data_IF_593021142980
#
_entry.id   IF_593021142980
#
_cell.length_a   1.000
_cell.length_b   1.000
_cell.length_c   1.000
_cell.angle_alpha   90.00
_cell.angle_beta   90.00
_cell.angle_gamma   90.00
#
_symmetry.space_group_name_H-M   'P 1'
#
loop_
_entity.id
_entity.type
_entity.pdbx_description
1 polymer ?
#
# COMPACT_ATOMS: atom_id res chain seq x y z
N UNK A 1 -16.91 -0.91 -37.35
CA UNK A 1 -15.63 -0.31 -36.45
C UNK A 1 -15.86 -1.26 -35.00
N UNK A 2 -14.37 -2.00 -34.86
CA UNK A 2 -14.16 -2.64 -33.61
C UNK A 2 -13.76 -2.12 -32.07
N UNK A 3 -14.83 -2.38 -31.18
CA UNK A 3 -14.85 -1.60 -30.28
C UNK A 3 -14.24 -2.52 -29.03
N UNK A 4 -14.49 -1.91 -27.74
CA UNK A 4 -13.27 -2.50 -26.75
C UNK A 4 -13.98 -2.38 -25.49
N UNK A 5 -14.02 -3.41 -24.36
CA UNK A 5 -14.10 -2.85 -22.77
C UNK A 5 -12.61 -2.49 -21.98
N UNK A 6 -13.34 -2.34 -21.45
CA UNK A 6 -12.09 -0.97 -20.34
C UNK A 6 -12.28 -2.08 -18.58
N UNK A 7 -11.06 -2.27 -18.30
CA UNK A 7 -11.33 -2.94 -16.81
C UNK A 7 -10.40 -1.94 -16.08
N UNK A 8 -11.23 -0.66 -14.97
CA UNK A 8 -10.07 0.00 -13.86
C UNK A 8 -9.18 -0.74 -13.50
N UNK A 9 -9.78 -1.91 -13.17
CA UNK A 9 -9.09 -3.11 -11.87
C UNK A 9 -7.59 -2.98 -12.43
N UNK A 10 -7.49 -3.07 -14.16
CA UNK A 10 -5.89 -3.11 -14.71
C UNK A 10 -5.36 -2.11 -15.13
N UNK A 11 -5.94 -0.64 -14.88
CA UNK A 11 -5.41 0.61 -14.60
C UNK A 11 -4.34 0.78 -13.57
N UNK A 12 -2.86 0.73 -13.97
CA UNK A 12 -1.91 0.17 -13.10
C UNK A 12 -0.73 1.50 -13.20
N UNK A 13 -1.12 2.57 -12.58
CA UNK A 13 0.38 3.60 -12.78
C UNK A 13 1.40 2.53 -11.67
N UNK A 14 2.64 2.42 -12.36
CA UNK A 14 3.48 2.47 -11.32
C UNK A 14 3.95 3.71 -11.05
N UNK A 15 4.49 4.23 -10.27
CA UNK A 15 5.23 5.35 -8.86
C UNK A 15 6.40 4.91 -8.39
N UNK A 16 7.85 4.92 -9.38
CA UNK A 16 8.80 4.88 -8.99
C UNK A 16 8.86 6.00 -7.33
N UNK A 17 9.14 5.22 -5.77
CA UNK A 17 9.29 6.08 -5.02
C UNK A 17 10.70 5.87 -3.99
N UNK A 18 11.55 6.87 -4.34
CA UNK A 18 12.62 6.76 -3.87
C UNK A 18 12.39 7.22 -2.19
N UNK A 19 12.06 6.59 -1.52
CA UNK A 19 12.21 7.47 -0.26
C UNK A 19 13.31 7.31 1.63
N UNK A 20 14.11 6.36 1.10
CA UNK A 20 15.45 6.02 1.70
C UNK A 20 16.14 7.78 2.14
N UNK A 21 16.45 8.08 3.20
CA UNK A 21 17.77 8.98 3.48
C UNK A 21 19.07 8.88 3.40
N UNK A 22 19.78 8.74 2.25
CA UNK A 22 21.56 8.27 2.80
C UNK A 22 21.84 9.11 3.98
N UNK A 23 21.17 10.25 4.07
CA UNK A 23 22.05 11.03 5.26
C UNK A 23 21.52 10.36 6.96
N UNK A 24 20.51 10.23 7.04
CA UNK A 24 19.98 9.02 7.76
C UNK A 24 20.97 7.86 8.10
N UNK A 25 21.07 7.33 7.02
CA UNK A 25 22.00 6.29 6.99
C UNK A 25 23.20 6.23 7.55
N UNK A 26 24.08 7.12 7.22
CA UNK A 26 24.91 7.61 7.20
C UNK A 26 25.06 8.15 8.93
N UNK A 27 24.44 9.09 9.94
CA UNK A 27 24.43 9.73 10.46
C UNK A 27 23.89 8.36 11.69
N UNK A 28 23.20 7.30 11.16
CA UNK A 28 23.17 6.09 12.53
C UNK A 28 24.72 5.16 12.15
N UNK A 29 25.24 5.44 10.92
CA UNK A 29 26.96 5.00 10.99
C UNK A 29 27.30 5.43 11.60
N UNK A 30 27.63 6.80 11.93
CA UNK A 30 28.58 7.85 12.51
C UNK A 30 28.25 7.90 13.89
N UNK A 31 27.09 7.43 14.39
CA UNK A 31 26.42 7.71 15.46
C UNK A 31 27.05 6.04 16.47
N UNK A 32 27.79 5.04 15.48
CA UNK A 32 27.78 4.09 15.68
C UNK A 32 27.17 3.23 16.80
N UNK A 33 25.57 3.51 15.96
CA UNK A 33 24.34 2.10 16.66
C UNK A 33 25.30 1.19 16.79
N UNK A 34 25.09 0.01 18.16
CA UNK A 34 25.51 -1.30 17.83
C UNK A 34 24.63 -2.01 19.08
N UNK A 35 23.56 -1.25 19.53
CA UNK A 35 22.61 -2.37 20.62
C UNK A 35 21.40 -1.27 20.41
N UNK A 36 19.93 -2.28 20.80
CA UNK A 36 19.02 -1.61 21.26
C UNK A 36 18.84 -2.40 22.60
N UNK A 37 18.06 -1.52 23.58
CA UNK A 37 17.63 -1.57 25.11
C UNK A 37 16.41 -1.32 25.29
N UNK A 38 15.66 -2.61 26.08
CA UNK A 38 14.64 -2.77 26.30
C UNK A 38 13.63 -2.78 27.78
N UNK A 39 12.62 -2.02 27.70
CA UNK A 39 12.35 -1.71 29.36
C UNK A 39 10.88 -1.55 29.16
N UNK A 40 10.09 -0.91 29.95
CA UNK A 40 8.77 -0.09 29.85
C UNK A 40 8.95 1.55 30.65
N UNK A 41 8.71 2.27 29.96
CA UNK A 41 8.84 3.63 30.12
C UNK A 41 7.36 4.48 30.00
N UNK A 42 7.38 6.29 30.41
CA UNK A 42 5.73 6.61 30.39
C UNK A 42 5.92 7.90 28.84
N UNK A 43 5.10 7.21 27.96
CA UNK A 43 4.88 7.90 27.20
C UNK A 43 4.11 8.97 27.62
N UNK A 44 4.23 10.53 27.11
CA UNK A 44 3.43 11.76 27.42
C UNK A 44 1.96 11.19 26.74
N UNK A 45 0.96 11.97 27.63
CA UNK A 45 -0.44 11.49 27.97
C UNK A 45 -0.68 9.67 28.11
N UNK A 46 0.30 9.10 28.47
CA UNK A 46 -0.33 7.88 29.02
C UNK A 46 -0.24 7.60 30.24
N UNK A 47 -1.04 7.20 30.69
CA UNK A 47 -1.26 6.97 32.59
C UNK A 47 -0.39 5.78 32.86
N UNK A 48 0.03 4.62 31.72
CA UNK A 48 0.68 3.54 32.46
C UNK A 48 2.12 2.99 31.25
N UNK A 49 3.17 2.94 32.08
CA UNK A 49 3.94 2.32 31.25
C UNK A 49 3.98 1.66 30.12
N UNK A 50 4.56 2.15 28.71
CA UNK A 50 4.17 1.01 27.46
C UNK A 50 5.73 0.38 27.24
N UNK A 51 5.85 -0.64 26.92
CA UNK A 51 7.04 -0.97 25.95
C UNK A 51 8.02 -0.43 25.38
N UNK A 52 9.35 -0.42 25.59
CA UNK A 52 9.92 0.62 24.88
C UNK A 52 11.61 -0.10 24.21
N UNK A 53 11.48 0.59 22.97
CA UNK A 53 12.72 0.00 22.44
C UNK A 53 13.69 1.38 22.26
N UNK A 54 14.64 1.27 22.63
CA UNK A 54 15.36 2.16 22.59
C UNK A 54 16.42 1.76 21.69
N UNK A 55 17.70 2.58 21.05
CA UNK A 55 17.99 2.41 19.76
C UNK A 55 19.59 3.19 20.40
N UNK A 56 20.67 2.29 20.51
CA UNK A 56 21.83 2.63 21.51
C UNK A 56 23.11 3.15 20.61
N UNK A 57 23.60 3.92 20.67
CA UNK A 57 24.84 4.60 20.00
C UNK A 57 25.78 5.07 20.71
N UNK A 58 27.00 5.68 20.35
CA UNK A 58 28.40 5.84 21.10
C UNK A 58 27.90 7.88 20.54
N UNK A 59 27.68 8.40 19.91
CA UNK A 59 27.73 9.89 19.63
C UNK A 59 26.19 10.69 19.60
N UNK A 60 26.22 11.24 20.83
CA UNK A 60 24.91 12.22 20.79
C UNK A 60 24.70 13.33 19.54
N UNK A 61 25.14 13.84 19.48
CA UNK A 61 25.00 14.85 18.11
C UNK A 61 25.02 13.92 16.55
N UNK A 62 25.08 12.78 16.56
CA UNK A 62 24.60 12.20 15.18
C UNK A 62 23.21 11.53 15.16
N UNK A 63 23.32 10.94 16.95
CA UNK A 63 21.86 10.47 17.31
C UNK A 63 20.54 11.53 17.06
N UNK A 64 21.26 12.72 17.21
CA UNK A 64 20.28 13.68 17.68
C UNK A 64 19.70 14.40 15.47
N UNK A 65 21.15 14.13 15.09
CA UNK A 65 20.76 14.64 13.39
C UNK A 65 20.34 13.73 12.72
N UNK A 66 20.07 12.36 13.11
CA UNK A 66 19.06 11.05 12.61
C UNK A 66 17.94 11.47 13.04
N UNK A 67 18.13 12.05 14.27
CA UNK A 67 16.60 12.39 14.83
C UNK A 67 15.58 13.45 14.45
N UNK A 68 16.39 14.56 13.68
CA UNK A 68 15.85 15.44 12.62
C UNK A 68 15.11 14.66 11.85
N UNK A 69 15.86 13.90 10.97
CA UNK A 69 15.03 13.22 9.69
C UNK A 69 14.39 12.67 10.37
N UNK A 70 13.75 11.81 11.12
CA UNK A 70 13.01 11.02 11.36
C UNK A 70 12.01 11.83 12.10
N UNK A 71 11.59 13.19 12.28
CA UNK A 71 11.21 14.28 12.27
C UNK A 71 10.33 14.54 10.72
N UNK A 72 11.07 14.66 10.18
CA UNK A 72 10.19 14.85 8.88
C UNK A 72 9.34 13.89 8.23
N UNK A 73 10.13 12.54 8.54
CA UNK A 73 8.96 11.44 8.22
C UNK A 73 7.63 11.74 9.35
N UNK A 74 7.77 11.61 10.29
CA UNK A 74 6.55 11.46 11.46
C UNK A 74 6.80 13.04 12.11
N UNK A 75 5.58 12.88 13.08
CA UNK A 75 5.62 13.44 14.35
C UNK A 75 5.76 12.68 15.82
N UNK A 76 5.74 13.01 17.17
CA UNK A 76 5.53 12.81 17.88
C UNK A 76 4.62 11.90 18.11
N UNK A 77 3.58 12.30 17.57
CA UNK A 77 1.99 11.63 17.51
C UNK A 77 1.75 10.31 16.22
N UNK A 78 2.84 10.96 15.42
CA UNK A 78 2.43 9.82 13.90
C UNK A 78 3.95 9.07 14.03
N UNK A 79 4.51 8.67 14.89
CA UNK A 79 5.07 7.28 15.34
C UNK A 79 5.31 6.04 14.05
N UNK A 80 3.81 5.82 13.56
CA UNK A 80 3.87 4.84 12.51
C UNK A 80 4.14 5.49 11.12
N UNK A 81 4.40 6.58 11.33
CA UNK A 81 5.55 7.25 9.92
C UNK A 81 7.11 6.59 9.63
N UNK A 82 6.93 6.20 10.92
CA UNK A 82 8.32 5.35 10.43
C UNK A 82 8.29 3.86 10.48
N UNK A 83 8.69 2.68 9.47
CA UNK A 83 8.66 1.50 9.20
C UNK A 83 10.01 1.34 10.39
N UNK A 84 9.61 0.27 11.25
CA UNK A 84 10.80 -0.25 11.82
C UNK A 84 10.27 -1.89 11.69
N UNK A 85 11.18 -2.55 11.60
CA UNK A 85 10.89 -3.98 11.06
C UNK A 85 12.25 -5.15 12.07
N UNK A 86 11.55 -5.74 12.85
CA UNK A 86 13.06 -6.73 13.69
C UNK A 86 12.80 -8.28 13.16
N UNK A 87 14.04 -8.77 12.60
CA UNK A 87 13.66 -10.16 11.96
C UNK A 87 14.77 -11.16 12.65
N UNK A 88 14.22 -11.81 13.37
CA UNK A 88 14.74 -12.66 14.28
C UNK A 88 15.71 -13.66 13.66
N UNK A 89 16.66 -13.85 13.61
CA UNK A 89 17.56 -14.56 12.82
C UNK A 89 17.91 -16.45 13.48
N UNK A 90 17.57 -17.58 13.08
CA UNK A 90 18.40 -18.89 13.55
C UNK A 90 19.57 -18.95 14.22
N UNK A 91 20.08 -18.14 14.22
CA UNK A 91 21.63 -17.89 14.88
C UNK A 91 21.33 -17.22 16.41
N UNK A 92 20.39 -16.70 16.73
CA UNK A 92 20.38 -15.82 18.16
C UNK A 92 20.58 -14.63 17.60
N UNK A 93 21.12 -13.91 16.51
CA UNK A 93 20.98 -12.56 16.18
C UNK A 93 19.52 -12.13 15.70
N UNK A 94 19.75 -11.03 15.27
CA UNK A 94 18.68 -10.57 14.75
C UNK A 94 19.08 -8.98 13.97
N UNK A 95 18.05 -8.64 12.80
CA UNK A 95 18.07 -7.48 11.79
C UNK A 95 17.32 -6.66 12.23
N UNK A 96 17.61 -5.41 12.79
CA UNK A 96 16.75 -3.88 12.83
C UNK A 96 16.82 -3.11 11.69
N UNK A 97 15.54 -3.20 10.82
CA UNK A 97 15.09 -2.07 9.62
C UNK A 97 14.46 -1.14 10.17
N UNK A 98 15.02 0.16 9.70
CA UNK A 98 14.19 1.37 9.30
C UNK A 98 14.04 1.83 8.56
N UNK A 99 13.26 2.53 8.10
CA UNK A 99 12.80 3.41 6.86
C UNK A 99 11.22 3.95 6.82
N UNK A 100 11.15 5.62 5.98
CA UNK A 100 10.11 6.04 6.41
C UNK A 100 8.78 4.83 5.34
N UNK A 101 7.99 5.40 6.15
CA UNK A 101 6.44 4.37 5.46
C UNK A 101 5.81 5.09 4.66
N UNK A 102 6.17 4.33 3.46
CA UNK A 102 5.70 4.50 2.17
C UNK A 102 4.05 5.66 1.82
N UNK A 103 3.09 4.48 2.70
CA UNK A 103 2.03 4.93 2.64
C UNK A 103 1.94 6.29 3.22
N UNK A 104 2.54 6.21 4.11
CA UNK A 104 1.97 7.89 4.77
C UNK A 104 2.82 8.74 3.97
N UNK A 105 3.88 8.08 3.42
CA UNK A 105 4.95 9.25 2.24
C UNK A 105 4.11 9.73 1.83
N UNK A 106 2.86 9.07 0.78
CA UNK A 106 2.50 9.03 -0.47
C UNK A 106 1.54 10.12 0.02
N UNK A 107 1.15 10.08 0.43
CA UNK A 107 -0.14 11.02 1.42
C UNK A 107 0.34 12.57 0.85
N UNK A 108 1.68 12.69 0.66
CA UNK A 108 2.16 13.96 0.92
C UNK A 108 2.60 14.53 -0.78
N UNK A 109 2.58 12.96 -1.59
CA UNK A 109 3.22 13.17 -2.94
C UNK A 109 2.28 13.00 -3.72
N UNK A 110 1.21 12.45 -3.91
CA UNK A 110 0.29 12.23 -5.19
C UNK A 110 -1.24 12.19 -3.97
N UNK A 111 -2.03 13.12 -4.88
CA UNK A 111 -3.44 12.71 -4.92
C UNK A 111 -4.11 11.63 -5.75
N UNK A 112 -3.70 10.93 -6.53
CA UNK A 112 -4.06 9.42 -6.34
C UNK A 112 -3.31 8.26 -6.36
N UNK A 113 -2.51 8.73 -5.10
CA UNK A 113 -2.04 7.72 -4.42
C UNK A 113 -2.52 6.12 -3.93
N UNK A 114 -4.06 6.15 -4.09
CA UNK A 114 -4.15 4.58 -3.54
C UNK A 114 -4.48 3.89 -5.09
N UNK A 115 -4.64 4.81 -6.05
CA UNK A 115 -4.71 4.45 -7.20
C UNK A 115 -3.25 3.56 -8.04
N UNK A 116 -1.59 3.64 -7.34
CA UNK A 116 -0.86 3.72 -7.58
C UNK A 116 -0.14 2.44 -7.00
N UNK A 117 1.02 1.72 -8.02
CA UNK A 117 1.61 0.64 -7.48
C UNK A 117 2.71 1.05 -7.44
N UNK A 118 3.42 1.36 -6.02
CA UNK A 118 4.68 1.83 -6.18
C UNK A 118 5.75 0.55 -6.11
N UNK A 119 6.41 1.46 -6.81
CA UNK A 119 8.12 0.72 -7.59
C UNK A 119 8.98 1.12 -6.30
N UNK A 120 9.10 0.35 -5.22
CA UNK A 120 9.73 1.24 -3.99
C UNK A 120 11.02 0.53 -4.39
N UNK A 121 11.65 2.00 -3.86
CA UNK A 121 13.37 1.65 -3.54
C UNK A 121 14.09 2.66 -2.60
N UNK A 122 13.89 1.70 -1.34
CA UNK A 122 14.71 2.55 -0.04
C UNK A 122 16.05 1.44 0.40
N UNK A 123 16.91 2.81 0.31
CA UNK A 123 17.88 1.81 1.16
C UNK A 123 17.49 2.02 2.76
N UNK A 124 16.94 0.92 2.82
CA UNK A 124 16.21 0.79 4.91
C UNK A 124 17.78 0.67 5.66
N UNK A 125 17.74 1.76 6.46
CA UNK A 125 18.89 1.29 7.70
C UNK A 125 18.88 0.21 8.37
N UNK A 126 19.82 -1.04 7.79
CA UNK A 126 19.84 -2.31 8.78
C UNK A 126 21.20 -2.43 9.40
N UNK A 127 20.74 -2.79 10.77
CA UNK A 127 21.45 -3.05 11.24
C UNK A 127 21.44 -3.94 11.93
N UNK A 128 22.46 -5.31 11.72
CA UNK A 128 22.77 -6.83 12.82
C UNK A 128 22.85 -6.38 14.38
N UNK A 129 22.34 -7.13 14.80
CA UNK A 129 22.37 -7.15 16.54
C UNK A 129 22.69 -8.31 16.64
N UNK A 130 23.84 -8.09 17.59
CA UNK A 130 23.68 -10.38 17.57
C UNK A 130 23.42 -11.08 18.76
N UNK A 131 22.54 -10.53 19.61
CA UNK A 131 22.07 -11.50 21.10
C UNK A 131 20.20 -10.88 20.77
N UNK A 132 19.27 -11.66 20.86
CA UNK A 132 17.95 -11.61 20.89
C UNK A 132 17.74 -11.40 22.02
N UNK A 133 17.34 -10.18 22.89
CA UNK A 133 16.35 -10.58 24.11
C UNK A 133 14.88 -11.05 24.15
N UNK A 134 14.70 -11.69 24.87
CA UNK A 134 13.49 -13.07 25.03
C UNK A 134 12.18 -11.71 25.08
N UNK A 135 12.25 -10.57 25.72
CA UNK A 135 11.28 -9.70 25.11
C UNK A 135 10.76 -9.31 23.86
N UNK A 136 11.67 -9.66 22.93
CA UNK A 136 10.91 -9.67 21.43
C UNK A 136 10.27 -10.34 21.28
N UNK A 137 10.56 -11.96 21.39
CA UNK A 137 9.81 -13.01 21.57
C UNK A 137 8.18 -12.67 21.81
N UNK A 138 8.66 -12.23 23.26
CA UNK A 138 7.09 -11.56 23.84
C UNK A 138 6.81 -10.77 22.64
N UNK A 139 7.01 -10.11 22.35
CA UNK A 139 6.20 -8.50 21.74
C UNK A 139 6.10 -8.91 20.31
N UNK A 140 6.88 -10.41 19.95
CA UNK A 140 6.65 -10.79 18.61
C UNK A 140 4.84 -11.40 18.28
N UNK A 141 4.59 -12.58 19.69
CA UNK A 141 2.91 -12.41 20.02
C UNK A 141 2.34 -11.36 19.95
N UNK A 142 2.15 -10.75 20.68
CA UNK A 142 1.48 -9.20 21.08
C UNK A 142 1.13 -8.24 20.22
N UNK A 143 2.02 -8.05 19.35
CA UNK A 143 1.86 -7.30 18.38
C UNK A 143 1.09 -7.77 17.30
N UNK A 144 0.59 -8.99 17.18
CA UNK A 144 0.27 -9.96 16.04
C UNK A 144 -0.91 -9.94 16.50
N UNK A 145 -1.78 -9.88 17.52
CA UNK A 145 -3.06 -10.22 18.27
C UNK A 145 -3.44 -8.98 19.41
N UNK A 146 -2.67 -7.83 19.22
CA UNK A 146 -3.28 -6.99 19.66
C UNK A 146 -2.90 -5.71 19.41
N UNK A 147 -3.37 -4.25 19.55
CA UNK A 147 -2.59 -2.86 19.36
C UNK A 147 -1.59 -2.71 20.48
N UNK A 148 -0.55 -2.99 20.28
CA UNK A 148 0.48 -3.02 20.85
C UNK A 148 1.50 -1.32 20.82
N UNK A 149 0.99 -0.68 21.67
CA UNK A 149 2.13 0.59 21.42
C UNK A 149 3.41 0.55 22.07
N UNK A 150 4.67 0.53 21.52
CA UNK A 150 5.88 0.66 21.57
C UNK A 150 6.68 1.93 21.84
N UNK A 151 7.32 2.71 22.99
CA UNK A 151 7.73 3.73 22.87
C UNK A 151 9.26 3.77 21.88
N UNK A 152 9.75 4.35 21.27
CA UNK A 152 10.56 4.28 20.84
C UNK A 152 11.66 5.18 20.73
N UNK A 153 12.60 5.18 21.41
CA UNK A 153 13.85 6.59 21.44
C UNK A 153 15.11 6.42 21.30
N UNK A 154 15.72 7.35 21.70
CA UNK A 154 17.64 7.02 20.91
C UNK A 154 18.29 7.46 22.93
N UNK A 155 19.61 6.39 22.70
CA UNK A 155 20.31 6.69 23.73
C UNK A 155 21.79 6.73 23.61
N UNK A 156 22.51 7.22 24.27
CA UNK A 156 23.98 6.72 24.31
C UNK A 156 24.38 5.80 25.02
N UNK A 157 25.42 5.27 24.51
CA UNK A 157 26.20 4.84 25.65
C UNK A 157 27.52 4.22 25.41
N UNK A 158 28.54 4.01 26.51
CA UNK A 158 29.88 3.85 26.39
C UNK A 158 30.03 2.01 25.80
N UNK A 159 30.45 2.11 24.72
CA UNK A 159 31.32 0.75 24.31
C UNK A 159 32.45 0.17 25.06
N UNK A 160 32.86 -1.18 25.51
CA UNK A 160 33.28 -1.82 25.79
C UNK A 160 34.35 -3.06 25.03
N UNK A 161 35.03 -3.04 24.11
CA UNK A 161 34.47 -4.03 22.93
C UNK A 161 34.08 -4.59 22.07
N UNK A 162 33.16 -3.53 21.82
CA UNK A 162 31.59 -4.02 21.45
C UNK A 162 30.75 -4.49 22.36
N UNK A 163 30.91 -4.09 23.51
CA UNK A 163 29.95 -4.25 24.64
C UNK A 163 29.11 -3.29 25.12
N UNK A 164 27.67 -3.25 25.37
CA UNK A 164 26.99 -2.12 25.86
C UNK A 164 27.59 -1.69 27.52
N UNK A 165 28.07 -0.54 28.24
CA UNK A 165 28.13 -0.48 29.58
C UNK A 165 26.54 -0.48 29.88
N UNK A 166 25.77 -1.00 30.54
CA UNK A 166 24.75 -0.62 30.89
C UNK A 166 24.96 0.25 31.83
N UNK A 167 25.37 0.55 32.56
CA UNK A 167 25.42 2.03 33.74
C UNK A 167 25.85 3.29 33.12
N UNK A 168 25.81 3.40 31.77
CA UNK A 168 26.04 4.52 30.80
C UNK A 168 25.01 4.66 30.32
N UNK A 169 24.40 4.14 30.12
CA UNK A 169 23.04 4.11 28.98
C UNK A 169 22.15 5.81 29.56
N UNK A 170 22.55 6.18 28.68
CA UNK A 170 21.59 7.70 29.16
C UNK A 170 21.03 8.21 27.87
N UNK A 171 19.18 8.67 27.71
CA UNK A 171 18.43 9.28 26.87
C UNK A 171 19.61 10.78 26.30
N UNK A 172 19.44 10.39 24.74
CA UNK A 172 19.66 11.89 24.00
C UNK A 172 18.76 12.96 24.56
N UNK A 173 19.16 13.93 25.04
CA UNK A 173 18.33 15.11 24.93
C UNK A 173 18.24 15.86 23.77
N UNK A 174 16.47 15.81 23.71
CA UNK A 174 16.21 16.82 22.45
C UNK A 174 15.66 15.96 21.06
N UNK A 175 16.79 14.44 21.77
CA UNK A 175 15.94 13.31 20.23
C UNK A 175 14.70 13.45 20.21
N UNK A 176 13.81 13.08 19.32
CA UNK A 176 12.41 12.28 19.17
C UNK A 176 12.56 11.45 20.15
N UNK A 177 11.22 11.31 20.78
CA UNK A 177 10.41 10.19 20.90
C UNK A 177 9.39 9.95 20.50
N UNK A 178 8.93 8.68 20.34
CA UNK A 178 7.54 8.77 19.59
C UNK A 178 7.08 6.98 19.63
N UNK A 179 5.57 7.42 19.78
CA UNK A 179 4.99 5.99 20.00
C UNK A 179 4.52 5.22 19.03
N UNK A 180 4.98 4.07 18.49
CA UNK A 180 4.82 3.38 17.28
C UNK A 180 3.61 2.04 17.82
N UNK A 181 2.77 2.12 16.58
CA UNK A 181 1.85 0.74 17.34
C UNK A 181 2.03 -0.06 16.10
N UNK A 182 2.60 -0.47 14.91
CA UNK A 182 2.61 -1.23 13.70
C UNK A 182 4.14 -1.62 13.84
N UNK A 183 4.67 -1.99 14.78
CA UNK A 183 5.92 -2.79 15.03
C UNK A 183 6.05 -4.06 14.44
N UNK A 184 6.69 -3.91 13.60
CA UNK A 184 7.01 -5.44 12.63
C UNK A 184 7.73 -6.37 13.37
N UNK A 185 7.41 -7.64 13.96
CA UNK A 185 8.22 -8.61 14.26
C UNK A 185 8.45 -9.74 13.52
N UNK A 186 9.41 -10.32 12.71
CA UNK A 186 9.39 -11.14 11.78
C UNK A 186 9.94 -12.42 12.45
N UNK A 187 10.22 -13.90 12.33
CA UNK A 187 11.42 -14.76 12.11
C UNK A 187 11.50 -15.42 10.98
N UNK A 188 12.87 -15.55 11.06
CA UNK A 188 13.60 -16.05 9.46
C UNK A 188 13.18 -17.19 9.15
N UNK A 189 12.80 -18.65 10.27
CA UNK A 189 11.84 -19.65 10.63
C UNK A 189 10.48 -19.67 10.22
N UNK A 190 9.62 -18.54 9.75
CA UNK A 190 8.43 -18.25 9.41
C UNK A 190 8.45 -17.49 8.20
N UNK A 191 9.28 -17.17 7.62
CA UNK A 191 9.72 -16.21 6.40
C UNK A 191 11.56 -16.09 6.15
N UNK A 192 11.55 -17.10 5.66
CA UNK A 192 12.77 -17.12 5.30
C UNK A 192 13.58 -16.43 3.99
N UNK A 193 12.60 -15.86 3.23
CA UNK A 193 12.42 -15.09 2.11
C UNK A 193 12.12 -13.54 2.35
N UNK A 194 13.10 -13.17 3.53
CA UNK A 194 12.71 -11.96 4.17
C UNK A 194 13.62 -10.54 3.65
N UNK A 195 13.14 -9.34 2.94
CA UNK A 195 13.67 -8.30 1.94
C UNK A 195 14.91 -8.14 2.57
N UNK A 196 15.13 -7.99 4.14
CA UNK A 196 15.89 -7.37 5.02
C UNK A 196 17.30 -8.87 5.27
N UNK A 197 16.52 -9.83 4.60
CA UNK A 197 17.57 -10.88 4.85
C UNK A 197 18.24 -11.53 3.80
N UNK A 198 17.71 -11.06 2.60
CA UNK A 198 18.22 -11.08 1.13
C UNK A 198 19.30 -10.02 0.96
N UNK A 199 19.08 -8.35 1.61
CA UNK A 199 19.80 -7.84 1.52
C UNK A 199 21.21 -7.71 2.19
N UNK A 200 20.76 -8.30 3.52
CA UNK A 200 22.47 -8.29 4.35
C UNK A 200 22.79 -9.47 4.25
N UNK A 201 21.97 -10.68 3.50
CA UNK A 201 23.05 -11.92 3.44
C UNK A 201 24.26 -12.06 1.94
N UNK A 202 23.49 -10.47 1.40
CA UNK A 202 23.55 -10.96 0.03
C UNK A 202 23.21 -12.05 -1.19
N UNK A 203 21.89 -12.43 -0.60
CA UNK A 203 21.17 -13.16 -1.68
C UNK A 203 20.11 -12.82 -3.02
N UNK A 204 20.78 -13.10 -3.91
CA UNK A 204 20.10 -12.00 -5.09
C UNK A 204 18.51 -11.87 -4.43
N UNK A 205 18.28 -10.93 -4.57
CA UNK A 205 16.91 -10.32 -4.01
C UNK A 205 16.09 -10.73 -5.32
N UNK A 206 15.05 -11.66 -4.77
CA UNK A 206 14.15 -12.24 -5.82
C UNK A 206 13.72 -10.95 -6.11
N UNK A 207 13.60 -10.52 -6.62
CA UNK A 207 12.88 -8.89 -7.52
C UNK A 207 11.80 -10.10 -8.30
N UNK A 208 10.77 -10.88 -7.80
CA UNK A 208 10.01 -11.73 -7.77
C UNK A 208 9.65 -11.07 -9.38
N UNK A 209 8.82 -12.05 -9.61
CA UNK A 209 8.11 -11.58 -11.62
C UNK A 209 7.09 -10.82 -11.11
N UNK A 210 6.87 -9.84 -11.48
CA UNK A 210 5.59 -8.58 -11.31
C UNK A 210 4.62 -9.66 -10.79
N UNK A 211 4.28 -9.43 -9.61
CA UNK A 211 3.15 -10.21 -9.37
C UNK A 211 1.79 -10.02 -10.04
N UNK A 212 1.17 -10.90 -10.70
CA UNK A 212 0.45 -10.64 -11.80
C UNK A 212 -1.03 -10.37 -10.17
N UNK A 213 -1.62 -9.69 -10.49
CA UNK A 213 -2.12 -8.97 -9.41
C UNK A 213 -4.00 -10.34 -9.76
N UNK A 214 -4.07 -10.49 -8.33
CA UNK A 214 -5.02 -11.76 -8.42
C UNK A 214 -6.82 -11.52 -8.73
N UNK A 215 -7.23 -12.22 -9.47
CA UNK A 215 -9.11 -11.65 -9.52
C UNK A 215 -9.53 -10.95 -8.97
N UNK A 216 -9.47 -11.00 -7.39
CA UNK A 216 -10.13 -10.70 -6.43
C UNK A 216 -9.13 -8.74 -5.92
N UNK A 217 -7.63 -8.85 -6.30
CA UNK A 217 -6.87 -7.62 -6.14
C UNK A 217 -7.85 -7.12 -7.26
N UNK A 218 -7.75 -7.33 -8.54
CA UNK A 218 -8.40 -6.60 -9.63
C UNK A 218 -9.87 -6.27 -9.45
N UNK A 219 -10.76 -6.47 -8.93
CA UNK A 219 -11.76 -5.90 -8.35
C UNK A 219 -11.83 -5.22 -7.44
N UNK A 220 -11.19 -5.51 -6.15
CA UNK A 220 -10.90 -4.23 -5.37
C UNK A 220 -10.81 -3.14 -5.64
N UNK A 221 -9.18 -2.92 -6.69
CA UNK A 221 -8.62 -1.95 -7.49
C UNK A 221 -9.70 -1.19 -8.49
N UNK A 222 -10.67 -2.48 -8.75
CA UNK A 222 -11.95 -1.50 -9.69
C UNK A 222 -12.90 -1.01 -8.63
N UNK A 223 -13.08 -1.03 -7.58
CA UNK A 223 -13.91 -0.38 -6.81
C UNK A 223 -12.90 1.01 -5.95
N UNK A 224 -11.95 1.03 -6.26
CA UNK A 224 -10.92 1.78 -5.29
C UNK A 224 -10.88 2.67 -6.44
N UNK A 225 -10.70 2.64 -7.55
CA UNK A 225 -10.88 3.38 -8.99
C UNK A 225 -12.30 4.60 -9.06
N UNK A 226 -13.41 3.32 -8.80
CA UNK A 226 -14.50 4.21 -9.21
C UNK A 226 -14.71 5.04 -7.90
N UNK A 227 -14.59 4.68 -6.49
CA UNK A 227 -14.89 5.09 -5.38
C UNK A 227 -13.77 6.93 -5.46
N UNK A 228 -12.65 6.59 -5.94
CA UNK A 228 -11.94 7.70 -5.85
C UNK A 228 -11.93 8.45 -6.91
N UNK A 229 -11.79 8.33 -8.24
CA UNK A 229 -11.44 8.97 -9.32
C UNK A 229 -12.95 9.42 -9.61
N UNK A 230 -14.52 8.46 -9.49
CA UNK A 230 -15.65 8.66 -10.14
C UNK A 230 -16.63 8.78 -9.16
N UNK A 231 -16.56 9.52 -7.61
CA UNK A 231 -17.54 9.63 -6.80
C UNK A 231 -18.65 9.76 -7.25
N UNK A 232 -18.88 10.98 -7.99
CA UNK A 232 -20.07 11.56 -8.68
C UNK A 232 -20.99 10.79 -9.24
N UNK A 233 -19.95 9.71 -10.50
CA UNK A 233 -20.60 8.98 -11.53
C UNK A 233 -21.30 7.92 -10.89
N UNK A 234 -20.42 7.40 -9.58
CA UNK A 234 -21.12 6.56 -8.67
C UNK A 234 -21.82 6.60 -7.95
N UNK A 235 -22.34 7.96 -7.27
CA UNK A 235 -23.71 8.28 -6.77
C UNK A 235 -24.92 8.51 -7.95
N UNK A 236 -24.50 8.98 -9.08
CA UNK A 236 -25.54 9.05 -9.81
C UNK A 236 -25.95 7.27 -10.53
N UNK A 237 -25.25 6.84 -10.69
CA UNK A 237 -25.45 5.31 -10.84
C UNK A 237 -26.65 4.88 -9.96
N UNK A 238 -26.13 5.09 -8.98
CA UNK A 238 -26.64 4.83 -7.01
C UNK A 238 -27.68 5.48 -7.10
N UNK A 239 -28.53 6.35 -7.48
CA UNK A 239 -29.25 6.91 -7.41
C UNK A 239 -30.29 6.88 -8.65
N UNK A 240 -29.86 6.68 -9.66
CA UNK A 240 -30.67 6.13 -11.14
C UNK A 240 -30.93 4.67 -11.20
N UNK A 241 -30.59 3.76 -9.55
CA UNK A 241 -30.69 2.37 -9.65
C UNK A 241 -30.54 1.62 -10.75
N UNK A 242 -28.82 1.66 -11.63
CA UNK A 242 -28.94 1.43 -12.86
C UNK A 242 -28.80 -0.05 -12.77
N UNK A 243 -27.85 -0.48 -11.56
CA UNK A 243 -27.50 -1.89 -11.07
C UNK A 243 -29.08 -2.62 -10.98
N UNK A 244 -29.33 -2.52 -10.53
CA UNK A 244 -31.19 -3.05 -10.37
C UNK A 244 -31.84 -3.42 -11.88
N UNK A 245 -31.75 -2.32 -12.75
CA UNK A 245 -31.97 -1.94 -13.91
C UNK A 245 -31.23 -3.23 -14.99
N UNK A 246 -29.93 -3.20 -14.71
CA UNK A 246 -29.47 -4.20 -15.11
C UNK A 246 -29.73 -5.38 -15.33
N UNK A 247 -29.75 -5.91 -13.96
CA UNK A 247 -30.01 -7.06 -13.36
C UNK A 247 -31.65 -7.66 -13.66
N UNK A 248 -32.46 -6.52 -13.90
CA UNK A 248 -33.63 -6.92 -14.27
C UNK A 248 -33.50 -7.35 -15.96
N UNK A 249 -32.73 -6.23 -16.74
CA UNK A 249 -33.08 -6.33 -18.07
C UNK A 249 -32.10 -7.52 -18.53
N UNK A 250 -30.99 -7.91 -18.03
CA UNK A 250 -29.93 -9.39 -18.04
C UNK A 250 -30.49 -10.58 -18.00
N UNK A 251 -31.61 -10.49 -16.81
CA UNK A 251 -31.62 -11.74 -15.68
C UNK A 251 -30.68 -12.24 -15.40
N UNK A 252 -29.68 -11.50 -14.53
CA UNK A 252 -28.17 -12.41 -14.41
C UNK A 252 -28.13 -11.65 -12.83
N UNK A 253 -28.10 -12.27 -11.96
CA UNK A 253 -27.80 -11.54 -10.47
C UNK A 253 -26.66 -11.62 -10.03
N UNK A 254 -25.83 -12.10 -10.48
CA UNK A 254 -24.19 -12.15 -10.16
C UNK A 254 -23.86 -10.85 -11.03
N UNK A 255 -24.30 -9.82 -11.31
CA UNK A 255 -23.80 -8.54 -11.67
C UNK A 255 -23.60 -7.47 -10.45
N UNK A 256 -22.14 -7.64 -10.23
CA UNK A 256 -21.74 -6.16 -9.22
C UNK A 256 -22.13 -4.64 -9.16
N UNK A 257 -22.05 -3.84 -8.81
CA UNK A 257 -22.84 -2.31 -8.63
C UNK A 257 -21.67 -2.20 -9.06
N UNK A 258 -20.19 -2.64 -8.97
CA UNK A 258 -19.30 -1.91 -9.39
C UNK A 258 -18.78 -2.16 -11.32
N UNK A 259 -19.23 -2.78 -11.28
CA UNK A 259 -19.08 -3.77 -12.93
C UNK A 259 -20.41 -2.74 -13.41
N UNK A 260 -21.70 -2.26 -12.83
CA UNK A 260 -22.60 -1.63 -13.29
C UNK A 260 -22.30 -0.17 -13.82
N UNK A 261 -21.58 0.58 -12.22
CA UNK A 261 -20.85 1.41 -12.37
C UNK A 261 -19.71 2.05 -13.37
N UNK A 262 -18.96 0.53 -13.66
CA UNK A 262 -17.57 1.15 -14.48
C UNK A 262 -18.72 0.98 -15.93
N UNK A 263 -19.25 0.32 -16.53
CA UNK A 263 -20.09 0.50 -17.66
C UNK A 263 -20.28 1.50 -17.86
N UNK A 264 -21.33 2.60 -17.34
CA UNK A 264 -21.29 3.65 -17.45
C UNK A 264 -20.67 4.72 -17.62
N UNK A 265 -19.59 4.60 -16.66
CA UNK A 265 -18.83 5.08 -16.39
C UNK A 265 -17.62 5.14 -17.64
N UNK A 266 -17.57 3.81 -18.75
CA UNK A 266 -16.97 3.45 -19.75
C UNK A 266 -17.63 4.29 -21.25
N UNK A 267 -19.07 4.55 -21.16
CA UNK A 267 -19.50 4.92 -21.68
C UNK A 267 -19.79 5.83 -21.71
N UNK A 268 -19.71 6.97 -20.66
CA UNK A 268 -19.92 8.07 -20.60
C UNK A 268 -18.73 8.79 -21.05
N UNK A 269 -17.46 8.07 -20.55
CA UNK A 269 -16.37 8.52 -20.95
C UNK A 269 -15.91 8.12 -22.67
N UNK A 270 -16.12 7.49 -23.31
CA UNK A 270 -16.10 7.07 -24.33
C UNK A 270 -16.45 8.18 -25.35
N UNK A 271 -17.78 8.73 -24.84
CA UNK A 271 -19.08 9.58 -25.60
C UNK A 271 -18.15 11.11 -25.54
N UNK A 272 -17.59 11.58 -23.86
CA UNK A 272 -16.68 12.70 -23.98
C UNK A 272 -15.62 12.73 -24.65
N UNK A 273 -14.65 11.58 -25.00
CA UNK A 273 -13.39 11.60 -25.20
C UNK A 273 -13.36 11.28 -26.90
N UNK A 274 -14.56 10.53 -27.22
CA UNK A 274 -14.22 9.83 -29.16
C UNK A 274 -15.49 10.19 -29.39
N UNK A 275 -16.75 10.44 -28.98
CA UNK A 275 -18.26 11.26 -29.61
C UNK A 275 -18.81 9.65 -29.52
N UNK A 276 -18.61 8.46 -29.03
CA UNK A 276 -18.98 7.11 -29.68
C UNK A 276 -19.49 6.65 -28.31
N UNK A 277 -20.35 5.98 -28.16
CA UNK A 277 -21.20 4.87 -27.30
C UNK A 277 -20.15 3.81 -26.52
N UNK A 278 -18.81 3.97 -27.70
CA UNK A 278 -17.95 2.55 -26.89
C UNK A 278 -16.21 2.61 -27.44
N UNK A 279 -15.94 2.56 -26.73
CA UNK A 279 -14.01 3.00 -26.97
C UNK A 279 -13.89 2.05 -28.47
N UNK A 280 -13.36 2.84 -29.35
CA UNK A 280 -12.41 2.16 -30.46
C UNK A 280 -11.20 1.60 -29.97
N UNK A 281 -10.95 0.62 -30.62
CA UNK A 281 -10.11 -0.39 -30.59
C UNK A 281 -9.21 0.20 -30.65
N UNK A 282 -8.49 1.26 -31.70
CA UNK A 282 -7.41 1.51 -32.21
C UNK A 282 -6.51 2.68 -31.13
N UNK A 283 -7.58 3.19 -30.35
CA UNK A 283 -7.34 4.69 -29.61
C UNK A 283 -6.84 5.09 -28.59
N UNK A 284 -7.29 3.99 -27.47
CA UNK A 284 -7.89 3.55 -25.79
C UNK A 284 -6.66 2.41 -25.22
N UNK A 285 -5.46 2.78 -24.73
CA UNK A 285 -4.35 2.30 -24.11
C UNK A 285 -4.38 2.60 -22.43
N UNK A 286 -4.31 1.91 -22.06
CA UNK A 286 -3.85 2.13 -20.33
C UNK A 286 -3.87 3.41 -20.06
N UNK A 287 -2.35 3.87 -20.39
CA UNK A 287 -1.54 5.50 -20.38
C UNK A 287 -2.66 6.37 -20.90
N UNK A 288 -3.06 6.79 -22.08
CA UNK A 288 -4.48 7.28 -22.98
C UNK A 288 -5.41 7.54 -21.75
N UNK A 289 -5.65 6.43 -21.42
CA UNK A 289 -6.50 6.71 -20.11
C UNK A 289 -6.32 7.55 -18.72
N UNK A 290 -4.88 7.01 -18.84
CA UNK A 290 -4.97 7.87 -17.29
C UNK A 290 -4.59 9.35 -17.78
N UNK A 291 -3.66 9.83 -18.96
CA UNK A 291 -3.73 11.09 -19.31
C UNK A 291 -4.70 11.77 -19.39
N UNK A 292 -5.91 11.32 -20.31
CA UNK A 292 -7.20 12.00 -20.50
C UNK A 292 -7.89 12.05 -18.77
N UNK A 293 -8.02 11.38 -17.76
CA UNK A 293 -8.33 11.40 -15.99
C UNK A 293 -7.38 12.33 -15.57
N UNK A 294 -6.83 12.43 -15.65
CA UNK A 294 -5.39 13.09 -14.48
C UNK A 294 -5.70 14.56 -14.36
N UNK A 295 -6.30 15.72 -15.57
CA UNK A 295 -7.09 17.03 -15.64
C UNK A 295 -8.54 16.52 -15.37
N UNK A 296 -9.44 15.56 -15.36
CA UNK A 296 -10.58 15.21 -15.29
C UNK A 296 -10.96 15.93 -14.39
N UNK A 297 -12.34 16.64 -14.06
CA UNK A 297 -12.92 17.01 -12.65
C UNK A 297 -14.32 16.66 -12.93
N UNK A 298 -15.09 16.11 -11.79
CA UNK A 298 -16.50 15.30 -11.89
C UNK A 298 -17.47 16.27 -11.35
N UNK A 299 -18.17 17.17 -12.25
CA UNK A 299 -18.95 18.02 -12.36
C UNK A 299 -20.42 17.96 -11.92
N UNK A 300 -20.56 18.20 -10.38
CA UNK A 300 -21.93 17.85 -9.52
C UNK A 300 -23.18 18.48 -10.65
N UNK A 301 -23.12 19.72 -10.89
CA UNK A 301 -24.13 20.36 -11.71
C UNK A 301 -23.96 20.33 -13.03
N UNK A 302 -23.29 19.88 -13.67
CA UNK A 302 -23.90 19.85 -15.12
C UNK A 302 -25.01 18.98 -15.75
N UNK A 303 -25.28 18.51 -16.99
CA UNK A 303 -27.00 17.93 -17.07
C UNK A 303 -26.45 16.41 -17.23
N UNK A 304 -27.18 15.87 -16.27
CA UNK A 304 -27.22 14.07 -16.80
C UNK A 304 -26.81 13.43 -17.57
N UNK A 305 -25.67 12.84 -17.63
CA UNK A 305 -25.33 12.29 -18.97
C UNK A 305 -25.39 10.87 -18.54
N UNK A 306 -25.15 10.62 -17.49
CA UNK A 306 -25.70 9.07 -17.19
C UNK A 306 -26.93 8.39 -17.57
N UNK A 307 -27.93 9.52 -16.79
CA UNK A 307 -29.31 9.24 -16.61
C UNK A 307 -29.75 8.94 -18.01
N UNK A 308 -28.76 9.54 -19.15
CA UNK A 308 -29.43 9.42 -20.60
C UNK A 308 -29.17 8.48 -21.02
N UNK A 309 -28.16 7.72 -20.93
CA UNK A 309 -27.71 6.28 -21.27
C UNK A 309 -28.87 5.44 -21.21
N UNK A 310 -28.56 4.92 -22.38
CA UNK A 310 -29.90 3.54 -23.11
C UNK A 310 -29.63 2.32 -22.22
N UNK A 311 -30.29 1.56 -21.68
CA UNK A 311 -30.32 0.68 -20.73
C UNK A 311 -28.92 -0.73 -21.37
N UNK A 312 -29.48 -0.74 -22.86
CA UNK A 312 -28.82 -1.46 -23.97
C UNK A 312 -27.40 -1.08 -23.94
N UNK A 313 -27.18 0.52 -24.12
CA UNK A 313 -25.91 0.96 -24.57
C UNK A 313 -25.08 0.21 -23.15
N UNK A 314 -25.80 0.44 -21.85
CA UNK A 314 -24.96 0.07 -20.86
C UNK A 314 -24.79 -1.19 -20.72
N UNK A 315 -25.48 -2.03 -21.32
CA UNK A 315 -25.54 -3.53 -20.99
C UNK A 315 -24.37 -4.32 -22.07
N UNK A 316 -24.51 -3.56 -23.29
CA UNK A 316 -22.96 -3.56 -24.68
C UNK A 316 -22.00 -3.46 -23.90
N UNK A 317 -21.88 -2.46 -22.64
CA UNK A 317 -20.21 -2.11 -22.23
C UNK A 317 -20.28 -2.88 -21.34
N UNK A 318 -21.13 -3.63 -20.76
CA UNK A 318 -20.80 -4.59 -19.42
C UNK A 318 -20.06 -5.63 -20.18
N UNK A 319 -20.73 -6.43 -21.41
CA UNK A 319 -20.39 -7.37 -22.17
C UNK A 319 -18.79 -7.26 -22.16
N UNK A 320 -19.05 -6.13 -23.00
CA UNK A 320 -17.31 -5.65 -23.57
C UNK A 320 -16.17 -5.87 -22.53
N UNK A 321 -16.84 -5.02 -21.33
CA UNK A 321 -15.84 -4.99 -20.05
C UNK A 321 -15.26 -6.58 -19.63
N UNK A 322 -16.63 -7.09 -19.33
CA UNK A 322 -16.46 -8.54 -18.93
C UNK A 322 -15.31 -9.50 -19.81
N UNK A 323 -15.93 -9.54 -21.21
CA UNK A 323 -14.90 -10.16 -22.51
C UNK A 323 -13.30 -9.33 -22.40
N UNK A 324 -13.48 -8.39 -21.77
CA UNK A 324 -11.33 -8.10 -21.58
C UNK A 324 -11.01 -8.16 -20.78
N UNK A 325 -11.98 -8.39 -19.60
CA UNK A 325 -10.56 -9.27 -18.40
C UNK A 325 -10.69 -10.46 -18.51
N UNK A 326 -11.39 -11.35 -18.71
CA UNK A 326 -11.53 -12.53 -19.68
C UNK A 326 -10.57 -12.86 -20.68
N UNK A 327 -10.22 -12.22 -21.86
CA UNK A 327 -9.38 -12.03 -22.83
C UNK A 327 -7.99 -12.01 -21.96
N UNK A 328 -7.86 -10.80 -21.26
CA UNK A 328 -6.73 -10.39 -20.64
C UNK A 328 -6.09 -11.48 -19.50
N UNK A 329 -6.73 -12.36 -19.19
CA UNK A 329 -6.13 -13.95 -17.98
C UNK A 329 -6.37 -14.71 -18.83
N UNK A 330 -6.27 -15.05 -19.87
CA UNK A 330 -6.38 -16.21 -21.22
C UNK A 330 -7.46 -16.90 -21.11
N UNK A 331 -8.44 -16.96 -20.93
CA UNK A 331 -9.76 -17.31 -21.24
C UNK A 331 -10.50 -17.28 -22.19
N UNK A 332 -11.19 -18.06 -22.70
CA UNK A 332 -12.12 -18.25 -24.06
C UNK A 332 -13.13 -17.57 -23.83
N UNK A 333 -13.63 -16.67 -24.57
CA UNK A 333 -14.64 -15.89 -24.38
C UNK A 333 -16.32 -16.35 -25.35
N UNK A 334 -17.72 -16.64 -24.82
CA UNK A 334 -18.33 -17.03 -25.00
C UNK A 334 -19.42 -15.99 -25.75
N UNK A 335 -19.92 -16.42 -26.61
CA UNK A 335 -20.70 -15.64 -27.25
C UNK A 335 -22.36 -15.28 -26.59
N UNK A 336 -22.08 -15.56 -25.17
CA UNK A 336 -23.61 -16.02 -24.58
C UNK A 336 -22.96 -15.33 -23.29
N UNK A 337 -23.32 -13.84 -22.65
CA UNK A 337 -23.18 -12.93 -21.78
C UNK A 337 -22.77 -14.22 -20.48
N UNK A 338 -24.04 -14.50 -19.93
CA UNK A 338 -24.14 -15.30 -18.75
C UNK A 338 -23.65 -16.16 -18.86
N UNK A 339 -22.64 -17.14 -19.11
CA UNK A 339 -21.30 -18.00 -19.41
C UNK A 339 -19.92 -17.14 -19.21
N UNK A 340 -20.09 -16.06 -19.36
CA UNK A 340 -18.96 -15.20 -19.30
C UNK A 340 -18.83 -14.57 -17.87
N UNK A 341 -20.14 -13.90 -17.67
CA UNK A 341 -19.96 -13.27 -16.43
C UNK A 341 -20.00 -14.63 -15.02
N UNK A 342 -20.76 -15.94 -15.33
CA UNK A 342 -20.19 -17.24 -14.40
C UNK A 342 -19.13 -17.16 -14.07
N UNK A 343 -17.95 -16.90 -15.48
CA UNK A 343 -16.87 -17.10 -15.30
C UNK A 343 -15.84 -16.30 -14.87
N UNK A 344 -16.75 -15.47 -15.07
CA UNK A 344 -15.66 -14.09 -14.26
C UNK A 344 -15.86 -13.77 -12.41
N UNK A 345 -17.48 -14.38 -12.22
CA UNK A 345 -17.44 -14.37 -10.87
C UNK A 345 -16.53 -15.66 -10.36
N UNK A 346 -16.70 -16.50 -11.25
CA UNK A 346 -16.01 -17.76 -10.39
C UNK A 346 -14.36 -17.71 -10.34
N UNK A 347 -13.77 -16.92 -11.35
CA UNK A 347 -12.71 -16.30 -11.49
C UNK A 347 -11.81 -15.66 -10.13
N UNK A 348 -13.04 -14.77 -9.45
CA UNK A 348 -13.10 -14.22 -8.56
C UNK A 348 -12.96 -12.99 -8.56
N UNK A 349 -13.66 -12.63 -10.04
CA UNK A 349 -13.55 -10.55 -10.46
C UNK A 349 -15.02 -9.94 -9.93
N UNK A 350 -16.34 -10.91 -9.14
CA UNK A 350 -17.04 -10.27 -9.21
C UNK A 350 -16.84 -10.22 -7.45
N UNK A 351 -15.97 -10.18 -6.43
CA UNK A 351 -15.86 -9.95 -5.32
C UNK A 351 -15.64 -8.50 -4.83
N UNK A 352 -16.77 -7.96 -3.78
CA UNK A 352 -16.85 -7.08 -3.22
C UNK A 352 -16.84 -7.00 -2.22
#
# INVERSE_FOLDING_TARGET
MKVRGFEFGHLRKSLFAHTSSIAFNQHMVDAKVFACAYGYDTAAGYPFPVPALTIVGEKADKLLAASEILKEWGCEDDGDAVDIEVVLRRDGSYLFGMQPNLRRGMYRMSKDQDLQDVIFFGATWIKKIDSTNPILLQWKDDTRSKLSPVLVSLATAQSKFGIPQIDTIKRVPGALTFVKFDLKIASEEENPNHLLLDIVDGRKPSLGKPKIAKPREIAQRRQRVIDIAFAVSRDRVRRLKLHEQLVDHLKVDDITIAQATQAAINVQLSREWCGLDHYPMEDFSAETWWDRTFFRVEMTTLPDTIGKIEIAVVTRQLELDVAAVLRGHGAEVSTKFNINQRQFVRLGYGGG
#
